data_IF_501161107891
#
_entry.id   IF_501161107891
#
_cell.length_a   1.000
_cell.length_b   1.000
_cell.length_c   1.000
_cell.angle_alpha   90.00
_cell.angle_beta   90.00
_cell.angle_gamma   90.00
#
_symmetry.space_group_name_H-M   'P 1'
#
loop_
_entity.id
_entity.type
_entity.pdbx_description
1 polymer ?
#
# COMPACT_ATOMS: atom_id res chain seq x y z
N UNK A 1 19.94 0.57 63.77
CA UNK A 1 20.47 0.95 62.63
C UNK A 1 18.99 0.87 61.39
N UNK A 2 18.45 1.27 61.36
CA UNK A 2 17.34 1.68 59.99
C UNK A 2 17.73 1.91 58.53
N UNK A 3 17.87 0.17 58.20
CA UNK A 3 18.24 0.23 56.68
C UNK A 3 17.06 0.85 55.99
N UNK A 4 17.23 2.25 55.17
CA UNK A 4 16.21 2.43 54.23
C UNK A 4 16.38 2.04 52.86
N UNK A 5 15.57 1.03 53.00
CA UNK A 5 15.67 0.62 50.87
C UNK A 5 14.92 1.79 50.01
N UNK A 6 16.05 1.85 49.44
CA UNK A 6 15.85 3.00 48.29
C UNK A 6 15.55 2.11 46.89
N UNK A 7 13.90 2.12 46.86
CA UNK A 7 12.96 1.55 45.45
C UNK A 7 13.30 2.44 44.45
N UNK A 8 14.34 2.33 43.65
CA UNK A 8 14.27 2.88 42.10
C UNK A 8 13.28 2.63 41.45
N UNK A 9 12.06 3.35 41.39
CA UNK A 9 11.09 3.22 40.32
C UNK A 9 11.64 3.44 38.95
N UNK A 10 12.17 2.66 38.36
CA UNK A 10 12.10 2.66 37.03
C UNK A 10 11.11 3.10 36.17
N UNK A 11 10.51 4.53 36.04
CA UNK A 11 9.87 4.26 34.83
C UNK A 11 10.31 3.96 33.76
N UNK A 12 10.04 3.45 32.78
CA UNK A 12 9.94 3.39 31.67
C UNK A 12 9.40 4.23 30.85
N UNK A 13 10.36 4.90 30.64
CA UNK A 13 9.57 5.97 29.36
C UNK A 13 9.60 5.19 27.88
N UNK A 14 8.37 5.06 28.01
CA UNK A 14 7.78 4.76 26.67
C UNK A 14 7.75 5.69 25.46
N UNK A 15 9.08 5.51 24.81
CA UNK A 15 9.81 6.38 23.70
C UNK A 15 8.40 6.70 22.89
N UNK A 16 7.75 7.60 22.40
CA UNK A 16 7.11 7.27 21.27
C UNK A 16 7.07 7.21 20.26
N UNK A 17 7.05 5.68 19.44
CA UNK A 17 7.26 5.73 18.35
C UNK A 17 7.46 6.73 17.42
N UNK A 18 8.91 6.53 16.90
CA UNK A 18 8.91 7.73 15.68
C UNK A 18 8.33 7.53 14.55
N UNK A 19 7.91 8.82 13.80
CA UNK A 19 7.37 8.05 12.17
C UNK A 19 8.53 8.71 11.32
N UNK A 20 9.72 9.56 11.60
CA UNK A 20 10.54 10.05 10.80
C UNK A 20 11.43 9.07 9.83
N UNK A 21 11.70 10.25 8.57
CA UNK A 21 11.17 9.01 7.61
C UNK A 21 10.59 7.92 7.01
N UNK A 22 9.06 7.74 7.47
CA UNK A 22 8.68 6.54 7.24
C UNK A 22 7.65 6.92 5.71
N UNK A 23 7.28 6.42 4.99
CA UNK A 23 6.73 6.05 3.51
C UNK A 23 5.59 5.20 3.55
N UNK A 24 4.09 5.65 3.75
CA UNK A 24 2.88 5.08 3.67
C UNK A 24 2.48 5.33 2.00
N UNK A 25 2.38 4.20 1.53
CA UNK A 25 2.29 3.55 0.08
C UNK A 25 0.87 3.87 0.11
N UNK A 26 0.08 3.76 0.71
CA UNK A 26 -1.46 3.53 0.79
C UNK A 26 -2.26 4.12 1.77
N UNK A 27 -2.84 5.19 1.37
CA UNK A 27 -3.15 6.30 2.33
C UNK A 27 -4.72 6.60 1.65
N UNK A 28 -5.77 6.16 2.06
CA UNK A 28 -7.45 6.55 1.94
C UNK A 28 -7.65 7.94 2.56
N UNK A 29 -7.69 9.21 1.56
CA UNK A 29 -8.18 10.53 2.04
C UNK A 29 -9.46 10.71 1.06
N UNK A 30 -10.52 11.81 1.86
CA UNK A 30 -11.20 12.72 1.38
C UNK A 30 -10.28 13.61 0.11
N UNK A 31 -10.98 14.12 -0.58
CA UNK A 31 -12.23 14.00 -1.65
C UNK A 31 -12.38 12.49 -2.11
N UNK A 32 -13.71 11.43 -1.58
CA UNK A 32 -13.98 10.63 -1.98
C UNK A 32 -15.31 9.89 -2.01
N UNK A 33 -16.30 9.39 -2.83
CA UNK A 33 -17.54 8.94 -3.24
C UNK A 33 -17.56 7.94 -1.79
N UNK A 34 -16.49 7.43 -1.25
CA UNK A 34 -16.36 6.59 0.09
C UNK A 34 -16.59 7.79 1.24
N UNK A 35 -16.88 8.32 2.28
CA UNK A 35 -16.29 8.81 3.36
C UNK A 35 -15.22 8.45 3.67
N UNK A 36 -14.59 9.31 3.87
CA UNK A 36 -12.92 9.18 4.86
C UNK A 36 -12.96 9.59 6.05
N UNK A 37 -11.72 9.27 7.24
CA UNK A 37 -11.84 10.01 8.30
C UNK A 37 -11.30 11.06 8.42
N UNK A 38 -10.40 11.34 7.25
CA UNK A 38 -9.66 12.83 7.27
C UNK A 38 -9.28 13.16 5.49
N UNK A 39 -9.29 14.29 5.38
CA UNK A 39 -8.69 14.90 3.67
C UNK A 39 -7.49 14.80 4.09
N UNK A 40 -6.99 14.63 2.51
CA UNK A 40 -5.64 14.59 2.14
C UNK A 40 -4.60 16.01 2.61
N UNK A 41 -4.91 16.97 2.93
CA UNK A 41 -4.48 18.20 3.67
C UNK A 41 -3.89 17.86 5.34
N UNK A 42 -4.92 17.86 5.51
CA UNK A 42 -5.09 17.21 7.25
C UNK A 42 -3.77 15.93 7.32
N UNK A 43 -3.96 14.89 6.48
CA UNK A 43 -2.93 13.65 6.47
C UNK A 43 -1.77 14.17 6.51
N UNK A 44 -1.56 15.03 5.60
CA UNK A 44 0.21 15.26 5.28
C UNK A 44 0.41 16.54 5.93
N UNK A 45 -0.53 17.22 6.51
CA UNK A 45 0.19 18.00 7.88
C UNK A 45 0.70 16.76 8.60
N UNK A 46 -0.38 16.19 9.05
CA UNK A 46 -0.10 15.23 10.60
C UNK A 46 1.10 14.21 10.12
N UNK A 47 1.43 13.60 8.41
CA UNK A 47 2.85 13.13 8.66
C UNK A 47 3.87 14.60 8.64
N UNK A 48 3.78 15.42 8.49
CA UNK A 48 4.80 16.70 8.65
C UNK A 48 5.36 16.60 9.93
N UNK A 49 4.18 16.68 10.76
CA UNK A 49 4.38 16.92 11.89
C UNK A 49 5.36 15.84 12.31
N UNK A 50 4.80 14.62 12.23
CA UNK A 50 5.25 13.27 12.61
C UNK A 50 7.22 13.31 12.30
N UNK A 51 7.07 13.77 11.44
CA UNK A 51 8.89 13.83 10.40
C UNK A 51 8.27 12.58 9.40
N UNK A 52 7.20 11.64 8.96
CA UNK A 52 7.16 10.90 7.84
C UNK A 52 8.38 11.55 6.38
N UNK A 53 8.54 11.03 5.91
CA UNK A 53 9.20 11.03 4.23
C UNK A 53 8.15 11.44 3.27
N UNK A 54 7.35 10.57 3.48
CA UNK A 54 6.32 10.53 1.81
C UNK A 54 4.68 9.83 2.35
N UNK A 55 3.73 10.36 1.60
CA UNK A 55 2.83 9.46 1.66
C UNK A 55 2.37 9.71 0.08
N UNK A 56 1.80 8.36 -0.13
CA UNK A 56 0.81 8.15 -1.70
C UNK A 56 -0.72 8.22 -1.23
N UNK A 57 -0.97 9.31 -1.75
CA UNK A 57 -2.72 9.25 -1.97
C UNK A 57 -3.24 8.06 -2.30
N UNK A 58 -4.83 7.10 -1.86
CA UNK A 58 -4.84 6.22 -2.86
C UNK A 58 -6.32 6.35 -2.97
N UNK A 59 -7.13 6.64 -3.92
CA UNK A 59 -8.70 6.87 -4.10
C UNK A 59 -9.59 5.43 -5.42
N UNK A 60 -10.57 5.09 -4.79
CA UNK A 60 -11.14 4.08 -6.04
C UNK A 60 -11.48 4.50 -7.44
N UNK A 61 -11.90 5.33 -6.97
CA UNK A 61 -12.61 6.01 -8.33
C UNK A 61 -12.52 7.00 -9.68
N UNK A 62 -11.41 7.73 -8.75
CA UNK A 62 -10.75 9.11 -9.37
C UNK A 62 -9.01 8.73 -9.03
N UNK A 63 -8.70 9.80 -10.01
CA UNK A 63 -6.28 9.34 -9.75
C UNK A 63 -6.66 10.60 -8.54
N UNK A 64 -5.46 10.36 -7.92
CA UNK A 64 -4.85 11.24 -6.88
C UNK A 64 -4.06 12.10 -7.00
N UNK A 65 -3.25 11.86 -8.21
CA UNK A 65 -2.82 12.76 -8.78
C UNK A 65 -2.64 14.32 -8.71
N UNK A 66 -3.53 14.75 -8.94
CA UNK A 66 -3.77 16.04 -8.96
C UNK A 66 -4.20 16.62 -7.76
N UNK A 67 -4.67 16.06 -6.59
CA UNK A 67 -4.43 15.99 -4.93
C UNK A 67 -3.24 16.19 -4.29
N UNK A 68 -2.28 15.46 -4.85
CA UNK A 68 -0.85 15.37 -4.33
C UNK A 68 -0.21 16.53 -4.93
N UNK A 69 -0.11 16.58 -6.21
CA UNK A 69 -0.14 18.10 -7.10
C UNK A 69 -0.43 19.21 -5.88
N UNK A 70 -1.71 19.39 -5.70
CA UNK A 70 -2.22 20.25 -4.68
C UNK A 70 -1.29 20.72 -3.15
N UNK A 71 -1.98 19.58 -2.59
CA UNK A 71 -0.79 19.33 -1.17
C UNK A 71 -0.10 19.57 -1.00
N UNK A 72 1.33 19.27 -2.02
CA UNK A 72 2.52 19.05 -2.19
C UNK A 72 2.82 21.16 -2.02
N UNK A 73 1.72 21.83 -2.77
CA UNK A 73 2.06 23.15 -2.23
C UNK A 73 1.69 24.03 -1.32
N UNK A 74 0.88 23.08 -0.55
CA UNK A 74 0.38 23.63 0.70
C UNK A 74 1.16 22.90 1.85
N UNK A 75 1.94 21.97 2.05
CA UNK A 75 2.36 21.18 3.01
C UNK A 75 3.54 21.16 2.74
N UNK A 76 4.75 21.52 2.99
CA UNK A 76 6.26 21.55 2.74
C UNK A 76 6.58 20.65 3.16
N UNK A 77 7.57 20.01 3.01
CA UNK A 77 8.61 18.86 3.89
C UNK A 77 8.03 17.41 4.18
N UNK A 78 7.19 17.47 3.45
CA UNK A 78 6.50 16.14 2.94
C UNK A 78 6.37 15.48 1.61
N UNK A 79 6.75 14.39 1.03
CA UNK A 79 6.52 14.29 -0.11
C UNK A 79 5.24 13.41 -0.79
N UNK A 80 4.55 14.01 -1.22
CA UNK A 80 3.42 13.59 -1.26
C UNK A 80 2.74 13.04 -3.10
N UNK A 81 2.24 11.58 -3.19
CA UNK A 81 2.25 11.24 -4.75
C UNK A 81 0.53 10.73 -4.29
N UNK A 82 0.54 10.38 -5.74
CA UNK A 82 -0.76 9.79 -6.19
C UNK A 82 -0.76 9.08 -6.96
N UNK A 83 -1.83 8.15 -7.34
CA UNK A 83 -1.91 7.00 -8.64
C UNK A 83 -3.45 7.01 -8.80
N UNK A 84 -3.54 5.79 -9.87
CA UNK A 84 -4.35 5.60 -10.25
C UNK A 84 -4.96 3.85 -10.07
N UNK A 85 -6.59 3.93 -9.45
CA UNK A 85 -6.82 2.50 -9.64
C UNK A 85 -7.87 2.29 -10.77
N UNK A 86 -7.58 1.42 -11.30
CA UNK A 86 -8.27 1.11 -12.48
C UNK A 86 -9.63 0.35 -12.52
N UNK A 87 -10.25 0.98 -11.69
CA UNK A 87 -11.88 0.53 -11.81
C UNK A 87 -12.74 0.88 -13.20
N UNK A 88 -13.81 0.89 -13.09
CA UNK A 88 -14.65 1.18 -13.83
C UNK A 88 -15.08 2.64 -14.12
N UNK A 89 -15.01 3.41 -13.01
CA UNK A 89 -14.83 5.45 -12.85
C UNK A 89 -13.90 5.86 -13.84
N UNK A 90 -13.24 5.24 -13.78
CA UNK A 90 -11.57 5.64 -14.55
C UNK A 90 -11.42 4.87 -15.88
N UNK A 91 -12.28 4.25 -16.53
CA UNK A 91 -12.50 3.45 -17.76
C UNK A 91 -11.86 2.31 -17.68
N UNK A 92 -11.95 1.52 -16.99
CA UNK A 92 -11.65 -0.16 -16.47
C UNK A 92 -9.61 0.35 -16.70
N UNK A 93 -8.91 -0.98 -17.50
CA UNK A 93 -7.63 -0.67 -17.64
C UNK A 93 -7.47 0.26 -19.19
N UNK A 94 -7.55 1.49 -18.78
CA UNK A 94 -6.98 2.85 -19.61
C UNK A 94 -5.80 2.99 -19.90
N UNK A 95 -5.31 2.83 -20.72
CA UNK A 95 -3.81 3.15 -20.74
C UNK A 95 -3.81 4.68 -20.82
N UNK A 96 -4.80 5.38 -21.71
CA UNK A 96 -4.27 6.48 -21.80
C UNK A 96 -4.74 7.39 -20.40
N UNK A 97 -5.85 6.95 -19.62
CA UNK A 97 -5.95 7.64 -18.41
C UNK A 97 -4.52 7.31 -17.16
N UNK A 98 -3.74 6.44 -17.68
CA UNK A 98 -2.40 6.16 -17.11
C UNK A 98 -1.62 6.72 -18.03
N UNK A 99 -1.32 7.18 -19.13
CA UNK A 99 -0.44 8.40 -19.57
C UNK A 99 -0.82 9.82 -19.14
N UNK A 100 -2.02 10.14 -19.03
CA UNK A 100 -2.62 11.27 -18.58
C UNK A 100 -1.83 11.76 -16.73
N UNK A 101 -1.92 10.58 -16.52
CA UNK A 101 -1.27 11.03 -14.62
C UNK A 101 -0.38 10.63 -14.93
N UNK A 102 0.71 9.85 -15.59
CA UNK A 102 2.43 10.37 -15.63
C UNK A 102 2.62 11.74 -16.19
N UNK A 103 1.97 11.94 -17.49
CA UNK A 103 2.26 13.26 -17.81
C UNK A 103 1.92 14.28 -17.04
N UNK A 104 1.47 14.52 -15.70
CA UNK A 104 0.94 15.50 -15.22
C UNK A 104 2.19 16.02 -14.50
N UNK A 105 2.61 17.68 -14.73
CA UNK A 105 4.10 17.72 -14.22
C UNK A 105 4.45 17.78 -12.54
N UNK A 106 5.75 16.90 -12.39
CA UNK A 106 6.11 16.90 -11.12
C UNK A 106 6.38 15.48 -10.35
N UNK A 107 5.93 15.22 -11.50
CA UNK A 107 6.32 13.46 -11.49
C UNK A 107 4.78 13.00 -10.20
N UNK A 108 4.36 13.19 -10.04
CA UNK A 108 3.36 13.02 -8.82
C UNK A 108 2.81 11.69 -8.97
N UNK A 109 2.59 10.85 -10.09
CA UNK A 109 1.68 10.11 -10.47
C UNK A 109 2.77 9.06 -10.37
N UNK A 110 3.18 7.96 -9.24
CA UNK A 110 3.70 6.89 -8.85
C UNK A 110 3.48 5.66 -8.65
N UNK A 111 2.02 5.20 -8.36
CA UNK A 111 1.34 4.16 -8.54
C UNK A 111 0.41 3.68 -9.58
N UNK A 112 -0.02 2.84 -10.14
CA UNK A 112 -0.67 2.01 -10.66
C UNK A 112 -1.08 0.79 -10.17
N UNK A 113 -2.75 0.84 -9.95
CA UNK A 113 -3.08 -0.22 -8.99
C UNK A 113 -4.01 -1.19 -10.16
N UNK A 114 -3.89 -2.22 -10.28
CA UNK A 114 -4.78 -3.33 -11.33
C UNK A 114 -6.36 -2.59 -10.29
N UNK A 115 -7.10 -3.32 -11.11
CA UNK A 115 -8.73 -3.06 -10.82
C UNK A 115 -8.74 -3.52 -9.09
N UNK A 116 -9.81 -2.90 -8.55
CA UNK A 116 -9.92 -3.08 -6.71
C UNK A 116 -11.26 -3.38 -6.61
N UNK A 117 -11.95 -2.21 -5.95
CA UNK A 117 -13.35 -2.96 -6.07
C UNK A 117 -13.95 -2.72 -7.26
N UNK A 118 -13.80 -3.02 -8.74
CA UNK A 118 -14.24 -3.46 -9.55
C UNK A 118 -13.64 -4.69 -10.69
N UNK A 119 -12.66 -5.75 -9.33
CA UNK A 119 -11.78 -6.52 -10.03
C UNK A 119 -12.73 -7.69 -10.49
N UNK A 120 -12.61 -8.12 -11.15
CA UNK A 120 -13.51 -9.97 -11.43
C UNK A 120 -13.31 -10.57 -10.48
N UNK A 121 -12.26 -10.21 -9.28
CA UNK A 121 -12.14 -11.41 -8.37
C UNK A 121 -13.04 -11.11 -7.09
N UNK A 122 -13.13 -9.57 -7.01
CA UNK A 122 -13.94 -8.84 -5.72
C UNK A 122 -15.23 -8.94 -6.34
N UNK A 123 -15.54 -8.99 -7.66
CA UNK A 123 -16.94 -9.12 -7.69
C UNK A 123 -17.89 -10.16 -7.73
N UNK A 124 -16.92 -11.19 -8.16
CA UNK A 124 -17.30 -13.23 -8.35
C UNK A 124 -17.88 -13.12 -6.94
N UNK A 125 -16.52 -12.96 -6.08
CA UNK A 125 -16.73 -13.21 -4.51
C UNK A 125 -17.76 -12.25 -3.92
N UNK A 126 -18.20 -11.15 -4.23
CA UNK A 126 -19.25 -10.99 -3.61
C UNK A 126 -20.79 -10.60 -3.59
N UNK A 127 -21.47 -10.25 -2.45
CA UNK A 127 -23.06 -10.42 -2.59
C UNK A 127 -23.78 -10.61 -3.92
N UNK A 128 -23.30 -9.72 -4.76
CA UNK A 128 -24.00 -9.43 -6.06
C UNK A 128 -22.41 -9.65 -7.71
N UNK A 129 -22.62 -11.76 -7.53
CA UNK A 129 -21.01 -12.00 -8.27
C UNK A 129 -21.61 -11.47 -9.58
N UNK A 130 -22.45 -11.18 -10.39
CA UNK A 130 -22.95 -10.73 -11.61
C UNK A 130 -22.85 -9.14 -12.04
N UNK A 131 -22.36 -8.26 -10.50
CA UNK A 131 -21.92 -6.77 -11.29
C UNK A 131 -21.16 -6.87 -12.26
N UNK A 132 -20.67 -6.09 -13.25
CA UNK A 132 -20.36 -5.21 -13.93
C UNK A 132 -18.65 -5.08 -13.19
N UNK A 133 -17.32 -5.74 -13.93
CA UNK A 133 -16.17 -6.07 -13.29
C UNK A 133 -15.26 -5.53 -14.35
N UNK A 134 -13.85 -5.25 -14.31
CA UNK A 134 -12.93 -4.97 -15.34
C UNK A 134 -12.19 -6.23 -14.99
N UNK A 135 -12.04 -7.19 -16.16
CA UNK A 135 -10.95 -8.65 -16.18
C UNK A 135 -9.40 -7.64 -16.74
N UNK A 136 -8.35 -8.50 -16.36
CA UNK A 136 -7.42 -8.26 -16.76
C UNK A 136 -7.00 -9.67 -17.37
N UNK A 137 -7.50 -10.45 -17.46
CA UNK A 137 -6.76 -11.76 -18.10
C UNK A 137 -8.55 -12.42 -18.80
N UNK A 138 -7.96 -13.10 -19.78
CA UNK A 138 -8.48 -14.10 -20.63
C UNK A 138 -7.85 -15.72 -20.68
N UNK A 139 -8.81 -16.71 -20.40
CA UNK A 139 -8.10 -17.81 -20.95
C UNK A 139 -6.48 -17.85 -20.79
N UNK A 140 -6.09 -17.37 -19.53
CA UNK A 140 -4.58 -17.67 -18.82
C UNK A 140 -3.36 -16.09 -19.89
N UNK A 141 -3.88 -15.77 -20.34
CA UNK A 141 -3.08 -14.47 -21.25
C UNK A 141 -4.04 -13.23 -20.63
N UNK A 142 -2.90 -12.16 -20.23
CA UNK A 142 -3.78 -10.57 -19.96
C UNK A 142 -3.82 -10.33 -21.44
N UNK A 143 -4.86 -9.34 -21.26
CA UNK A 143 -5.71 -8.90 -21.91
C UNK A 143 -4.47 -7.19 -22.60
N UNK A 144 -4.76 -7.27 -24.48
CA UNK A 144 -4.03 -6.21 -24.91
C UNK A 144 -3.70 -4.86 -24.21
N UNK A 145 -4.90 -4.42 -23.48
CA UNK A 145 -4.50 -3.28 -22.85
C UNK A 145 -4.11 -2.79 -21.50
N UNK A 146 -4.02 -4.42 -21.24
CA UNK A 146 -2.95 -4.72 -19.92
C UNK A 146 -1.70 -4.94 -19.74
N UNK A 147 -1.12 -5.09 -21.57
CA UNK A 147 0.30 -5.32 -21.83
C UNK A 147 0.52 -3.76 -22.36
N UNK A 148 -0.19 -3.14 -23.14
CA UNK A 148 -0.16 -1.58 -23.38
C UNK A 148 0.09 -0.92 -22.18
N UNK A 149 -0.72 -0.70 -21.08
CA UNK A 149 -0.47 -0.46 -19.77
C UNK A 149 0.64 -0.42 -19.32
N UNK A 150 1.23 -2.43 -18.98
CA UNK A 150 2.75 -2.46 -18.26
C UNK A 150 3.58 -1.64 -19.10
N UNK A 151 3.32 -0.95 -20.69
CA UNK A 151 4.80 -0.67 -21.21
C UNK A 151 4.83 0.71 -20.80
N UNK A 152 3.89 1.32 -20.68
CA UNK A 152 3.59 3.12 -20.44
C UNK A 152 4.38 2.78 -18.65
N UNK A 153 3.95 1.75 -17.82
CA UNK A 153 4.87 1.89 -16.42
C UNK A 153 5.77 1.67 -16.31
N UNK A 154 6.63 0.62 -17.49
CA UNK A 154 7.95 0.27 -17.69
C UNK A 154 8.63 1.77 -18.36
N UNK A 155 8.01 1.98 -18.93
CA UNK A 155 8.80 3.45 -19.65
C UNK A 155 8.85 4.74 -18.78
N UNK A 156 7.89 4.83 -17.57
CA UNK A 156 7.86 5.99 -16.85
C UNK A 156 8.32 5.07 -15.77
N UNK A 157 9.49 4.38 -15.46
CA UNK A 157 9.95 3.72 -14.24
C UNK A 157 8.63 4.16 -13.18
N UNK A 158 7.68 3.98 -13.22
CA UNK A 158 6.64 3.99 -11.67
C UNK A 158 6.18 1.87 -11.24
N UNK A 159 5.40 2.34 -9.85
CA UNK A 159 5.20 1.34 -9.76
C UNK A 159 3.62 0.84 -10.15
N UNK A 160 3.56 -0.69 -10.87
CA UNK A 160 2.40 -1.85 -10.89
C UNK A 160 2.15 -1.90 -9.04
N UNK A 161 0.63 -2.12 -9.15
CA UNK A 161 0.25 -2.81 -7.70
C UNK A 161 -1.10 -3.77 -8.42
N UNK A 162 -0.85 -5.03 -7.76
CA UNK A 162 -1.85 -6.08 -8.33
C UNK A 162 -2.98 -5.89 -8.28
N UNK A 163 -3.50 -4.54 -7.50
CA UNK A 163 -4.89 -4.36 -7.18
C UNK A 163 -5.31 -5.38 -6.07
N UNK A 164 -7.18 -5.72 -6.48
CA UNK A 164 -7.79 -6.69 -6.24
C UNK A 164 -7.45 -8.56 -7.11
N UNK A 165 -6.50 -8.42 -7.84
CA UNK A 165 -6.73 -9.80 -8.63
C UNK A 165 -6.55 -10.78 -8.06
N UNK A 166 -6.78 -12.03 -8.83
CA UNK A 166 -6.86 -13.51 -8.01
C UNK A 166 -5.06 -13.41 -7.72
N UNK A 167 -4.98 -14.25 -7.01
CA UNK A 167 -3.22 -15.06 -6.75
C UNK A 167 -2.50 -15.53 -8.04
N UNK A 168 -3.61 -16.51 -8.92
CA UNK A 168 -3.09 -16.27 -10.15
C UNK A 168 -3.11 -15.48 -11.30
N UNK A 169 -4.01 -14.46 -11.22
CA UNK A 169 -3.81 -13.20 -11.90
C UNK A 169 -2.55 -12.70 -11.68
N UNK A 170 -2.51 -12.37 -10.27
CA UNK A 170 -1.12 -11.22 -9.43
C UNK A 170 -0.18 -11.93 -10.45
N UNK A 171 0.22 -13.52 -9.93
CA UNK A 171 1.45 -14.20 -10.70
C UNK A 171 1.74 -14.11 -12.17
N UNK A 172 0.47 -13.94 -12.78
CA UNK A 172 0.51 -13.48 -14.48
C UNK A 172 1.08 -11.93 -14.54
N UNK A 173 0.44 -11.57 -13.63
CA UNK A 173 0.95 -9.53 -14.07
C UNK A 173 2.21 -10.02 -13.75
N UNK A 174 2.91 -10.07 -12.68
CA UNK A 174 4.03 -10.14 -12.14
C UNK A 174 5.51 -10.57 -13.20
N UNK A 175 4.88 -11.79 -13.90
CA UNK A 175 5.71 -12.05 -15.24
C UNK A 175 5.49 -11.21 -16.06
N UNK A 176 4.61 -11.04 -16.22
CA UNK A 176 4.03 -10.12 -17.65
C UNK A 176 5.42 -8.93 -17.68
N UNK A 177 5.01 -8.71 -16.52
CA UNK A 177 5.36 -6.62 -15.80
C UNK A 177 7.05 -6.94 -15.84
N UNK A 178 7.37 -8.14 -15.09
CA UNK A 178 8.81 -8.18 -15.24
C UNK A 178 9.90 -8.36 -16.74
N UNK A 179 8.59 -9.15 -17.59
CA UNK A 179 9.32 -9.49 -19.24
C UNK A 179 9.30 -7.96 -19.70
N UNK A 180 8.44 -7.27 -19.44
CA UNK A 180 8.40 -5.87 -19.81
C UNK A 180 9.39 -4.74 -19.46
N UNK A 181 9.73 -5.12 -18.19
CA UNK A 181 10.99 -4.16 -17.66
C UNK A 181 10.74 -3.44 -16.23
N UNK A 182 9.41 -4.07 -16.37
CA UNK A 182 8.98 -3.10 -14.66
C UNK A 182 9.40 -4.04 -13.46
N UNK A 183 10.31 -2.60 -12.64
CA UNK A 183 11.21 -3.17 -11.55
C UNK A 183 10.66 -2.79 -10.28
N UNK A 184 9.47 -2.07 -9.92
CA UNK A 184 8.51 -1.43 -8.92
C UNK A 184 7.55 -2.01 -9.14
N UNK A 185 6.72 -3.36 -8.73
CA UNK A 185 5.68 -3.97 -8.54
C UNK A 185 5.58 -4.41 -6.63
N UNK A 186 4.37 -4.02 -6.92
CA UNK A 186 3.44 -4.14 -5.23
C UNK A 186 2.35 -5.90 -5.66
N UNK A 187 2.52 -6.32 -4.86
CA UNK A 187 1.25 -7.09 -4.40
C UNK A 187 0.50 -6.71 -3.23
N UNK A 188 -0.89 -6.67 -4.00
CA UNK A 188 -1.20 -5.37 -2.56
C UNK A 188 -1.96 -6.22 -2.33
N UNK A 189 -1.70 -5.85 -0.60
CA UNK A 189 -2.75 -6.41 0.85
C UNK A 189 -2.91 -8.26 0.04
N UNK A 190 -1.96 -8.90 0.22
CA UNK A 190 -2.41 -10.54 -0.15
C UNK A 190 -3.25 -11.07 0.45
N UNK A 191 -2.90 -11.18 1.91
CA UNK A 191 -3.30 -11.50 3.07
C UNK A 191 -5.24 -11.20 3.48
N UNK A 192 -5.48 -10.06 2.46
CA UNK A 192 -6.79 -9.37 2.68
C UNK A 192 -7.87 -9.34 1.98
N UNK A 193 -8.56 -10.44 2.16
CA UNK A 193 -9.09 -10.69 0.92
C UNK A 193 -8.97 -11.15 -0.48
N UNK A 194 -7.82 -11.40 -0.61
CA UNK A 194 -7.36 -12.23 -1.96
C UNK A 194 -6.80 -13.42 -1.86
N UNK A 195 -6.76 -14.25 -0.01
CA UNK A 195 -6.29 -15.64 0.21
C UNK A 195 -5.02 -15.91 -0.36
N UNK A 196 -4.22 -15.53 -0.63
CA UNK A 196 -2.87 -15.99 -1.65
C UNK A 196 -1.85 -16.43 -0.82
N UNK A 197 -1.40 -17.54 -0.70
CA UNK A 197 -1.05 -18.83 -0.22
C UNK A 197 0.49 -18.31 -0.08
N UNK A 198 1.15 -18.74 1.14
CA UNK A 198 2.67 -18.08 1.37
C UNK A 198 3.47 -18.58 0.44
N UNK A 199 3.12 -19.80 -0.32
CA UNK A 199 4.26 -20.35 -1.63
C UNK A 199 4.02 -19.41 -2.52
N UNK A 200 2.89 -18.95 -2.90
CA UNK A 200 2.62 -17.71 -3.75
C UNK A 200 3.07 -16.60 -3.50
N UNK A 201 3.41 -16.26 -2.56
CA UNK A 201 3.21 -14.73 -1.93
C UNK A 201 5.42 -14.66 -1.96
N UNK A 202 5.90 -16.46 -1.79
CA UNK A 202 7.24 -15.95 -1.57
C UNK A 202 7.67 -16.45 -3.15
N UNK A 203 6.70 -17.06 -4.46
CA UNK A 203 6.77 -17.04 -5.94
C UNK A 203 6.92 -15.74 -6.13
N UNK A 204 6.01 -14.56 -5.82
CA UNK A 204 6.21 -13.40 -6.10
C UNK A 204 6.77 -12.55 -5.67
N UNK A 205 7.66 -12.83 -4.39
CA UNK A 205 9.05 -11.93 -3.88
C UNK A 205 10.11 -12.59 -4.88
N UNK A 206 10.15 -13.80 -5.01
CA UNK A 206 11.53 -14.84 -5.75
C UNK A 206 11.43 -14.03 -7.35
N UNK A 207 10.13 -13.46 -8.18
CA UNK A 207 10.25 -12.68 -9.44
C UNK A 207 10.45 -11.41 -8.95
N UNK A 208 10.88 -10.76 -7.56
CA UNK A 208 10.89 -9.14 -7.44
C UNK A 208 10.22 -8.25 -6.72
N UNK A 209 8.89 -8.83 -6.83
CA UNK A 209 7.69 -8.05 -5.96
C UNK A 209 8.04 -8.02 -4.62
N UNK A 210 7.26 -6.47 -4.43
CA UNK A 210 6.93 -6.18 -2.76
C UNK A 210 5.78 -7.10 -2.66
N UNK A 211 5.60 -8.35 -1.31
CA UNK A 211 3.89 -7.94 -0.66
C UNK A 211 4.10 -6.59 0.90
N UNK A 212 2.97 -6.52 0.13
CA UNK A 212 2.45 -5.01 1.12
C UNK A 212 1.35 -5.88 2.12
N UNK A 213 1.83 -5.57 3.32
CA UNK A 213 1.51 -5.86 4.47
C UNK A 213 0.13 -4.64 5.08
N UNK A 214 -0.85 -4.24 4.66
CA UNK A 214 -1.23 -3.33 5.44
C UNK A 214 -2.13 -3.46 6.90
N UNK A 215 -2.15 -2.62 7.57
CA UNK A 215 -2.34 -2.67 9.31
C UNK A 215 -3.88 -2.37 9.48
N UNK A 216 -4.60 -2.20 8.43
CA UNK A 216 -6.48 -1.92 8.08
C UNK A 216 -7.06 -3.84 8.33
N UNK A 217 -5.88 -4.53 7.42
CA UNK A 217 -5.82 -6.15 8.23
C UNK A 217 -6.13 -6.68 9.70
N UNK A 218 -5.27 -5.67 10.35
CA UNK A 218 -4.77 -6.55 11.75
C UNK A 218 -6.23 -6.00 12.29
N UNK A 219 -6.86 -4.99 12.30
CA UNK A 219 -8.35 -4.48 12.56
C UNK A 219 -9.77 -4.76 12.67
N UNK A 220 -10.43 -4.80 13.36
CA UNK A 220 -11.90 -5.83 13.13
C UNK A 220 -12.27 -4.83 11.81
N UNK A 221 -12.48 -5.63 11.16
CA UNK A 221 -12.80 -4.94 9.50
C UNK A 221 -14.27 -5.85 8.91
N UNK A 222 -15.22 -4.95 8.67
CA UNK A 222 -16.43 -5.84 7.99
C UNK A 222 -15.97 -6.38 6.60
N UNK A 223 -16.18 -8.05 6.54
CA UNK A 223 -16.11 -8.34 5.05
C UNK A 223 -14.94 -9.24 5.04
N UNK A 224 -13.62 -8.81 5.39
CA UNK A 224 -12.41 -9.51 5.50
C UNK A 224 -11.81 -10.11 7.39
N UNK A 225 -11.35 -11.15 6.91
CA UNK A 225 -10.72 -12.03 8.35
C UNK A 225 -9.60 -11.43 8.64
N UNK A 226 -9.91 -10.78 10.01
CA UNK A 226 -8.84 -9.91 10.79
C UNK A 226 -7.36 -11.10 10.98
N UNK A 227 -6.25 -10.98 11.08
CA UNK A 227 -4.93 -11.31 11.22
C UNK A 227 -4.39 -11.15 12.16
N UNK A 228 -3.81 -11.30 12.99
CA UNK A 228 -2.87 -11.27 13.94
C UNK A 228 -1.82 -10.25 13.94
N UNK A 229 -1.10 -9.51 14.97
CA UNK A 229 0.08 -9.13 14.83
C UNK A 229 1.51 -10.28 14.26
N UNK A 230 0.77 -10.88 15.23
CA UNK A 230 1.54 -12.45 15.23
C UNK A 230 1.92 -13.17 13.77
N UNK A 231 0.68 -13.02 13.62
CA UNK A 231 0.69 -13.89 11.56
C UNK A 231 1.34 -12.75 10.71
N UNK A 232 1.27 -11.45 10.86
CA UNK A 232 1.91 -10.77 9.71
C UNK A 232 3.81 -10.97 9.98
N UNK A 233 3.66 -10.95 11.26
CA UNK A 233 5.52 -10.99 11.49
C UNK A 233 6.15 -12.20 11.39
N UNK A 234 5.28 -13.16 11.15
CA UNK A 234 5.56 -14.45 10.58
C UNK A 234 5.56 -14.85 9.22
N UNK A 235 4.51 -14.16 8.32
CA UNK A 235 4.96 -13.66 6.73
C UNK A 235 6.04 -13.20 6.33
N UNK A 236 5.78 -11.66 7.14
CA UNK A 236 7.12 -11.39 6.54
C UNK A 236 8.45 -11.45 6.75
N UNK A 237 8.69 -11.91 7.48
CA UNK A 237 9.97 -12.92 7.91
C UNK A 237 10.00 -14.41 7.23
N UNK A 238 9.19 -14.85 6.47
CA UNK A 238 9.35 -16.38 5.80
C UNK A 238 9.24 -15.43 4.27
N UNK A 239 8.50 -14.52 3.72
CA UNK A 239 8.85 -13.89 2.83
C UNK A 239 10.01 -13.17 2.44
N UNK A 240 10.86 -12.57 3.84
CA UNK A 240 11.52 -11.72 3.74
C UNK A 240 11.70 -10.13 3.93
N UNK A 241 12.14 -9.57 5.12
CA UNK A 241 12.00 -7.84 5.13
C UNK A 241 12.36 -7.32 3.47
N UNK A 242 13.27 -7.74 2.44
CA UNK A 242 13.57 -6.67 1.89
C UNK A 242 12.57 -7.41 0.65
N UNK A 243 11.71 -7.87 0.71
CA UNK A 243 10.79 -8.27 -0.10
C UNK A 243 9.12 -7.96 0.14
N UNK A 244 9.30 -7.63 1.64
CA UNK A 244 8.00 -7.24 2.32
C UNK A 244 7.67 -5.73 2.25
N UNK A 245 6.37 -4.50 2.28
CA UNK A 245 6.34 -3.32 2.40
C UNK A 245 5.45 -3.53 3.78
N UNK A 246 5.31 -2.26 4.78
CA UNK A 246 4.62 -1.99 5.77
C UNK A 246 3.38 -0.43 5.39
N UNK A 247 2.36 -0.81 5.18
CA UNK A 247 1.53 0.16 4.78
C UNK A 247 0.50 0.55 5.68
N UNK A 248 -0.65 1.55 5.73
CA UNK A 248 -1.53 1.74 6.44
C UNK A 248 -3.09 0.74 5.91
N UNK A 249 -3.47 1.32 4.73
CA UNK A 249 -4.63 1.16 4.07
C UNK A 249 -6.14 1.83 4.69
N UNK A 250 -5.30 2.60 5.91
CA UNK A 250 -6.58 3.16 6.80
C UNK A 250 -7.63 4.24 5.85
N UNK A 251 -8.49 4.81 6.52
CA UNK A 251 -8.98 6.17 5.96
C UNK A 251 -10.58 5.97 5.72
N UNK A 252 -11.21 4.29 6.58
CA UNK A 252 -12.48 4.28 7.20
C UNK A 252 -12.36 5.05 8.53
N UNK A 253 -13.70 6.16 8.41
CA UNK A 253 -14.10 6.66 9.93
C UNK A 253 -13.99 5.94 10.84
N UNK A 254 -14.23 4.51 11.01
CA UNK A 254 -14.25 3.50 12.25
C UNK A 254 -12.74 3.18 12.75
N UNK A 255 -11.39 3.32 11.66
CA UNK A 255 -10.34 2.70 11.98
C UNK A 255 -9.48 4.04 12.87
N UNK A 256 -8.53 3.97 13.21
CA UNK A 256 -7.27 4.78 13.61
C UNK A 256 -7.01 5.87 12.52
N UNK A 257 -6.41 6.88 13.01
CA UNK A 257 -6.15 7.64 11.56
C UNK A 257 -4.54 6.88 11.24
N UNK A 258 -4.05 7.38 9.76
CA UNK A 258 -3.00 6.64 9.66
C UNK A 258 -1.76 7.15 10.37
N UNK A 259 -1.56 8.22 11.03
CA UNK A 259 0.11 8.39 11.41
C UNK A 259 -0.27 7.10 13.15
N UNK A 260 -1.76 7.44 13.80
CA UNK A 260 -1.74 7.13 14.74
C UNK A 260 -1.27 4.95 14.60
N UNK A 261 -2.43 4.53 13.38
CA UNK A 261 -2.06 3.51 12.82
C UNK A 261 -0.83 3.18 12.25
N UNK A 262 -0.06 3.79 12.21
CA UNK A 262 1.57 3.24 11.62
C UNK A 262 2.50 3.23 13.16
N UNK A 263 2.39 4.07 14.03
CA UNK A 263 2.96 3.93 15.38
C UNK A 263 2.34 2.39 15.99
N UNK A 264 0.85 2.06 15.93
CA UNK A 264 0.51 0.54 16.71
C UNK A 264 0.71 -0.17 15.67
N UNK A 265 0.99 -0.13 14.52
CA UNK A 265 1.46 -1.53 13.69
C UNK A 265 2.79 -1.66 13.80
N UNK A 266 3.82 -0.45 13.78
CA UNK A 266 5.52 -0.82 14.14
C UNK A 266 4.99 -1.32 15.51
N UNK A 267 4.79 -0.11 16.39
CA UNK A 267 4.81 -1.03 18.00
C UNK A 267 4.55 -2.77 18.15
N UNK A 268 3.10 -2.97 17.04
CA UNK A 268 2.82 -4.21 17.39
C UNK A 268 4.18 -5.46 16.77
N UNK A 269 4.41 -5.15 15.85
CA UNK A 269 5.22 -5.96 14.97
C UNK A 269 6.92 -6.19 15.89
N UNK A 270 7.22 -5.58 16.39
CA UNK A 270 8.28 -5.13 17.24
C UNK A 270 8.08 -5.72 18.37
N UNK A 271 7.30 -5.95 19.07
CA UNK A 271 6.73 -7.04 20.03
C UNK A 271 6.73 -8.59 19.87
N UNK A 272 5.89 -8.41 18.31
CA UNK A 272 6.48 -10.06 17.77
C UNK A 272 7.83 -10.31 17.09
N UNK A 273 8.47 -9.47 17.61
CA UNK A 273 9.96 -9.85 17.51
C UNK A 273 10.85 -9.50 15.77
N UNK A 274 10.11 -8.90 15.30
CA UNK A 274 10.55 -7.75 14.45
C UNK A 274 11.64 -7.29 14.86
N UNK A 275 12.87 -7.00 13.94
CA UNK A 275 13.84 -5.80 14.62
C UNK A 275 13.50 -4.12 13.80
N UNK A 276 14.29 -3.31 14.68
CA UNK A 276 13.99 -2.03 13.82
C UNK A 276 14.54 -2.16 12.79
N UNK A 277 15.85 -3.06 12.25
CA UNK A 277 16.14 -3.08 10.70
C UNK A 277 15.84 -3.70 10.23
N UNK A 278 14.94 -4.50 10.14
CA UNK A 278 13.43 -5.16 9.39
C UNK A 278 12.53 -4.17 8.99
N UNK A 279 11.81 -3.59 10.54
CA UNK A 279 11.01 -2.16 10.52
C UNK A 279 11.40 -1.03 9.43
N UNK A 280 12.59 -1.10 9.45
CA UNK A 280 13.34 0.33 8.53
C UNK A 280 12.99 -0.21 7.30
N UNK A 281 13.96 -1.08 6.64
CA UNK A 281 13.56 -2.03 5.62
C UNK A 281 12.22 -1.98 4.85
N UNK A 282 11.55 -1.95 5.81
CA UNK A 282 9.76 -2.09 5.10
C UNK A 282 9.24 -0.98 5.07
N UNK A 283 9.32 -0.18 5.73
CA UNK A 283 8.73 1.45 6.14
C UNK A 283 9.05 1.94 5.44
N UNK A 284 10.48 1.95 5.27
CA UNK A 284 11.60 3.28 4.53
C UNK A 284 12.11 3.07 3.27
N UNK A 285 13.05 1.87 3.26
CA UNK A 285 13.67 1.61 2.01
C UNK A 285 13.19 0.86 1.08
N UNK A 286 12.50 0.17 1.49
CA UNK A 286 11.43 -0.75 0.03
C UNK A 286 10.14 0.18 -0.44
N UNK A 287 9.61 1.05 0.52
CA UNK A 287 8.70 1.81 -0.04
C UNK A 287 9.99 3.22 -0.83
N UNK A 288 10.87 3.89 -0.55
CA UNK A 288 11.67 4.39 -0.91
C UNK A 288 11.79 4.14 -2.76
N UNK A 289 12.36 3.09 -2.48
CA UNK A 289 12.98 2.05 -4.10
C UNK A 289 11.69 1.97 -4.52
N UNK A 290 10.65 1.74 -4.29
CA UNK A 290 9.02 1.08 -5.39
C UNK A 290 8.83 2.87 -5.85
N UNK A 291 8.81 3.86 -5.28
CA UNK A 291 8.71 5.64 -5.62
C UNK A 291 9.43 6.09 -6.45
N UNK A 292 10.84 5.92 -6.48
CA UNK A 292 12.14 6.17 -7.04
C UNK A 292 12.38 7.45 -6.02
N UNK A 293 12.34 7.05 -4.85
CA UNK A 293 12.93 8.33 -4.19
C UNK A 293 14.51 7.91 -3.65
N UNK A 294 15.51 8.82 -4.03
CA UNK A 294 16.80 8.60 -3.12
C UNK A 294 17.13 8.68 -2.11
#
# INVERSE_FOLDING_TARGET
>A
MRFLSLLLLCAGLSLAQSLQGVIDVHAHVDPETIPRSIDAITLARMAQVEGMRAVVFKNHFFPTTGIAFLVHRLVPGVEEFGGIALNRAVGGVNPAAVQQMVDLPGKFGRIVWMPTMDSEYTARRGSNPNRPFVPIAKGGELLPEVKQMIAIIAHEDIALATGHSSPEESLLLIREARRAGVNRIIVTHPEQGLDMSLEQQKEAAAMGAFLEYCYVGTLPFSGASQKSMAYYAQRMKAVGPAHAIMSTDLGNAVNPVHTAGLKSYIQGLLKEGLTQDEIDQMVRKNPAYLLGLK
#
